data_IF_592583344121
#
_entry.id   IF_592583344121
#
_cell.length_a   1.000
_cell.length_b   1.000
_cell.length_c   1.000
_cell.angle_alpha   90.00
_cell.angle_beta   90.00
_cell.angle_gamma   90.00
#
_symmetry.space_group_name_H-M   'P 1'
#
loop_
_entity.id
_entity.type
_entity.pdbx_description
1 polymer ?
#
# COMPACT_ATOMS: atom_id res chain seq x y z
N UNK A 1 -21.43 -7.92 20.55
CA UNK A 1 -22.05 -9.49 20.49
C UNK A 1 -22.48 -9.32 19.11
N UNK A 2 -21.39 -10.01 17.97
CA UNK A 2 -20.83 -11.23 17.87
C UNK A 2 -19.44 -10.81 16.80
N UNK A 3 -18.59 -10.96 17.11
CA UNK A 3 -17.06 -11.05 16.18
C UNK A 3 -17.44 -12.19 15.51
N UNK A 4 -17.28 -11.67 13.77
CA UNK A 4 -17.11 -12.44 12.76
C UNK A 4 -15.83 -12.79 12.67
N UNK A 5 -15.03 -13.57 13.09
CA UNK A 5 -13.30 -13.95 12.66
C UNK A 5 -13.76 -14.81 11.84
N UNK A 6 -13.65 -14.31 10.55
CA UNK A 6 -13.39 -14.73 9.10
C UNK A 6 -11.84 -15.29 8.96
N UNK A 7 -12.24 -16.62 9.58
CA UNK A 7 -10.89 -17.37 8.91
C UNK A 7 -10.86 -17.49 7.15
N UNK A 8 -10.07 -17.26 7.08
CA UNK A 8 -9.51 -17.52 5.33
C UNK A 8 -8.88 -18.60 5.35
N UNK A 9 -9.37 -19.82 5.16
CA UNK A 9 -8.83 -21.03 4.25
C UNK A 9 -8.30 -20.88 3.70
N UNK A 10 -7.15 -20.44 3.59
CA UNK A 10 -5.44 -20.88 2.92
C UNK A 10 -6.00 -22.21 1.99
N UNK A 11 -6.04 -22.33 0.62
CA UNK A 11 -6.05 -23.30 -0.05
C UNK A 11 -4.17 -23.07 -0.71
N UNK A 12 -3.70 -24.04 0.35
CA UNK A 12 -1.72 -24.36 -0.24
C UNK A 12 -2.13 -25.45 -0.79
N UNK A 13 -2.54 -25.63 -2.21
CA UNK A 13 -2.13 -26.29 -3.30
C UNK A 13 -0.57 -26.78 -3.30
N UNK A 14 0.23 -27.49 -2.06
CA UNK A 14 1.67 -27.71 -1.99
C UNK A 14 1.79 -28.78 -3.23
N UNK A 15 2.25 -28.83 -4.57
CA UNK A 15 2.89 -28.88 -5.13
C UNK A 15 4.20 -29.65 -4.62
N UNK A 16 4.34 -30.91 -3.97
CA UNK A 16 5.38 -31.62 -3.21
C UNK A 16 6.02 -31.99 -4.75
N UNK A 17 7.20 -31.54 -4.65
CA UNK A 17 8.17 -32.16 -5.99
C UNK A 17 9.61 -32.79 -4.47
N UNK A 18 8.91 -34.02 -4.22
CA UNK A 18 10.50 -35.27 -4.07
C UNK A 18 11.62 -34.48 -4.42
N UNK A 19 12.52 -34.49 -3.88
CA UNK A 19 14.28 -34.73 -4.49
C UNK A 19 14.92 -35.85 -4.62
N UNK A 20 14.33 -36.16 -5.59
CA UNK A 20 15.81 -37.52 -6.48
C UNK A 20 16.49 -36.74 -7.64
N UNK A 21 17.55 -37.41 -6.93
CA UNK A 21 18.93 -36.83 -7.67
C UNK A 21 18.62 -37.41 -9.47
N UNK A 22 19.14 -36.30 -10.36
CA UNK A 22 18.81 -36.96 -11.60
C UNK A 22 17.87 -36.19 -12.48
N UNK A 23 17.12 -34.99 -12.45
CA UNK A 23 16.52 -34.75 -12.97
C UNK A 23 16.76 -33.38 -13.89
N UNK A 24 15.75 -33.22 -15.50
CA UNK A 24 15.79 -32.32 -15.66
C UNK A 24 14.90 -31.18 -15.04
N UNK A 25 15.67 -29.95 -15.80
CA UNK A 25 14.84 -28.59 -15.03
C UNK A 25 13.30 -28.67 -15.28
N UNK A 26 12.09 -29.67 -15.05
CA UNK A 26 11.02 -29.40 -15.30
C UNK A 26 10.41 -27.80 -15.57
N UNK A 27 10.23 -27.11 -17.00
CA UNK A 27 9.88 -26.39 -17.40
C UNK A 27 8.64 -25.94 -17.04
N UNK A 28 8.02 -25.25 -15.57
CA UNK A 28 6.89 -24.79 -15.13
C UNK A 28 6.09 -23.83 -16.68
N UNK A 29 5.46 -24.80 -17.36
CA UNK A 29 4.63 -24.26 -18.76
C UNK A 29 3.58 -24.00 -18.12
N UNK A 30 2.98 -22.73 -18.75
CA UNK A 30 1.79 -21.99 -17.96
C UNK A 30 1.31 -21.43 -19.49
N UNK A 31 -0.52 -22.24 -19.76
CA UNK A 31 -1.74 -21.99 -20.25
C UNK A 31 -1.41 -20.96 -21.23
N UNK A 32 -1.82 -20.75 -22.22
CA UNK A 32 -1.99 -19.12 -22.50
C UNK A 32 -3.00 -18.33 -22.28
N UNK A 33 -4.36 -19.25 -21.57
CA UNK A 33 -4.97 -18.77 -20.68
C UNK A 33 -4.50 -18.01 -19.06
N UNK A 34 -3.85 -18.68 -18.46
CA UNK A 34 -2.83 -18.46 -17.43
C UNK A 34 -2.09 -17.13 -17.66
N UNK A 35 -1.41 -17.40 -18.47
CA UNK A 35 -1.12 -16.07 -19.07
C UNK A 35 -1.80 -14.68 -19.14
N UNK A 36 -2.80 -15.04 -19.53
CA UNK A 36 -3.50 -13.78 -20.21
C UNK A 36 -4.49 -13.34 -18.58
N UNK A 37 -4.85 -14.12 -17.79
CA UNK A 37 -5.23 -14.15 -16.55
C UNK A 37 -4.39 -13.02 -15.96
N UNK A 38 -2.65 -13.46 -15.68
CA UNK A 38 -1.95 -13.00 -15.04
C UNK A 38 -1.64 -11.64 -15.18
N UNK A 39 -2.10 -11.40 -16.80
CA UNK A 39 -1.36 -10.36 -17.59
C UNK A 39 -2.42 -8.91 -16.89
N UNK A 40 -3.92 -9.70 -17.07
CA UNK A 40 -5.16 -8.98 -16.31
C UNK A 40 -4.81 -8.60 -14.84
N UNK A 41 -4.50 -9.70 -14.30
CA UNK A 41 -4.36 -9.27 -12.57
C UNK A 41 -3.41 -8.16 -12.44
N UNK A 42 -1.67 -8.21 -12.85
CA UNK A 42 -0.87 -7.18 -13.27
C UNK A 42 -1.42 -5.64 -14.01
N UNK A 43 -2.79 -5.85 -14.67
CA UNK A 43 -2.95 -4.96 -15.41
C UNK A 43 -3.74 -4.14 -14.06
N UNK A 44 -4.54 -4.60 -13.36
CA UNK A 44 -5.52 -4.12 -11.89
C UNK A 44 -4.42 -3.63 -10.88
N UNK A 45 -3.97 -4.41 -10.73
CA UNK A 45 -2.46 -4.26 -9.72
C UNK A 45 -1.70 -2.97 -9.69
N UNK A 46 -1.75 -2.54 -10.94
CA UNK A 46 -0.87 -1.28 -11.42
C UNK A 46 -1.42 0.19 -11.60
N UNK A 47 -2.78 -0.13 -12.20
CA UNK A 47 -4.28 0.84 -12.15
C UNK A 47 -4.20 1.27 -10.74
N UNK A 48 -4.31 0.42 -9.79
CA UNK A 48 -4.97 -0.06 -8.55
C UNK A 48 -3.79 0.81 -7.62
N UNK A 49 -2.47 0.78 -8.21
CA UNK A 49 -1.26 1.66 -7.37
C UNK A 49 -0.66 2.85 -8.10
N UNK A 50 -1.28 3.23 -8.78
CA UNK A 50 -1.55 4.63 -9.78
C UNK A 50 -2.71 5.31 -9.38
N UNK A 51 -3.95 4.88 -9.09
CA UNK A 51 -4.90 4.98 -8.59
C UNK A 51 -4.51 5.72 -6.82
N UNK A 52 -4.06 4.67 -6.20
CA UNK A 52 -4.53 4.81 -4.68
C UNK A 52 -3.15 6.21 -4.57
N UNK A 53 -1.54 6.26 -5.01
CA UNK A 53 -1.11 6.83 -5.05
C UNK A 53 -1.70 8.61 -4.98
N UNK A 54 -2.56 8.86 -5.50
CA UNK A 54 -3.61 9.94 -5.87
C UNK A 54 -4.40 10.40 -5.65
N UNK A 55 -5.07 9.22 -4.70
CA UNK A 55 -6.23 9.42 -3.87
C UNK A 55 -6.17 9.61 -2.29
N UNK A 56 -5.59 9.08 -1.87
CA UNK A 56 -4.56 9.46 -0.66
C UNK A 56 -3.81 9.50 -0.41
N UNK A 57 -3.52 10.80 0.03
CA UNK A 57 -1.51 10.95 -0.02
C UNK A 57 -2.07 11.61 1.26
N UNK A 58 -0.76 10.63 2.13
CA UNK A 58 -0.67 11.36 3.46
C UNK A 58 -0.84 12.50 3.74
N UNK A 59 0.37 12.63 3.63
CA UNK A 59 0.57 14.26 3.81
C UNK A 59 -0.49 15.34 3.19
N UNK A 60 -0.66 15.31 2.02
CA UNK A 60 -2.00 16.27 1.78
C UNK A 60 -3.15 16.06 3.21
N UNK A 61 -3.45 14.64 3.70
CA UNK A 61 -4.42 14.85 4.48
C UNK A 61 -3.85 14.95 5.64
N UNK A 62 -2.81 14.86 6.21
CA UNK A 62 -2.17 15.47 7.51
C UNK A 62 -2.16 16.98 7.52
N UNK A 63 -1.44 17.60 6.27
CA UNK A 63 -2.18 19.05 5.82
C UNK A 63 -3.32 19.42 6.05
N UNK A 64 -4.26 18.69 5.62
CA UNK A 64 -5.67 19.33 5.96
C UNK A 64 -6.32 19.23 7.48
N UNK A 65 -5.86 18.14 8.44
CA UNK A 65 -5.82 17.62 8.92
C UNK A 65 -5.50 19.56 10.44
N UNK A 66 -4.14 19.51 10.45
CA UNK A 66 -2.83 20.29 10.84
C UNK A 66 -3.59 21.63 10.30
N UNK A 67 -4.18 22.27 9.76
CA UNK A 67 -5.28 23.28 9.30
C UNK A 67 -6.34 23.64 10.27
N UNK A 68 -6.97 22.25 10.23
CA UNK A 68 -8.10 22.45 11.24
C UNK A 68 -7.71 22.55 12.57
N UNK A 69 -6.26 22.09 12.76
CA UNK A 69 -6.40 21.91 14.01
C UNK A 69 -5.65 23.46 14.55
N UNK A 70 -5.35 24.15 13.75
CA UNK A 70 -4.92 25.87 14.05
C UNK A 70 -5.89 27.08 14.32
N UNK A 71 -7.03 26.15 13.45
CA UNK A 71 -8.29 27.12 14.34
C UNK A 71 -8.29 29.01 13.72
N UNK A 72 -7.18 29.21 12.91
CA UNK A 72 -7.01 30.84 12.90
C UNK A 72 -7.15 30.37 10.95
N UNK A 73 -7.33 31.86 10.62
CA UNK A 73 -7.17 31.96 9.16
C UNK A 73 -6.09 32.86 8.32
N UNK A 74 -5.09 31.19 8.18
CA UNK A 74 -3.67 31.15 8.00
C UNK A 74 -4.30 31.54 6.22
N UNK A 75 -3.35 31.90 5.34
CA UNK A 75 -3.68 32.71 4.37
C UNK A 75 -2.84 31.43 3.69
N UNK A 76 -2.41 30.00 3.82
CA UNK A 76 -2.33 28.86 2.91
C UNK A 76 -3.49 27.87 2.26
N UNK A 77 -4.51 28.94 2.31
CA UNK A 77 -5.72 28.42 1.99
C UNK A 77 -5.60 27.82 0.01
N UNK A 78 -4.47 28.27 -0.44
CA UNK A 78 -4.40 27.99 -2.10
C UNK A 78 -3.52 26.82 -2.23
N UNK A 79 -3.32 25.86 -1.28
CA UNK A 79 -2.46 24.46 -1.41
C UNK A 79 -3.11 23.14 -1.10
N UNK A 80 -4.37 23.67 0.07
CA UNK A 80 -5.25 22.30 0.51
C UNK A 80 -6.46 22.67 -0.54
N UNK A 81 -6.40 22.30 -1.77
CA UNK A 81 -7.70 22.00 -2.13
C UNK A 81 -7.82 20.17 -2.59
N UNK A 82 -9.01 19.92 -2.70
CA UNK A 82 -8.80 18.29 -2.74
C UNK A 82 -8.47 18.00 -3.99
N UNK A 83 -7.99 17.24 -4.25
CA UNK A 83 -6.89 16.47 -5.18
C UNK A 83 -8.30 16.09 -6.52
N UNK A 84 -8.35 16.71 -7.38
CA UNK A 84 -9.16 15.78 -8.36
C UNK A 84 -8.24 14.79 -8.96
N UNK A 85 -8.99 13.32 -8.89
CA UNK A 85 -9.31 12.02 -9.06
C UNK A 85 -9.61 11.44 -10.45
N UNK A 86 -9.19 11.04 -11.04
CA UNK A 86 -9.06 10.32 -12.26
C UNK A 86 -10.78 9.60 -12.40
N UNK A 87 -12.23 9.69 -13.10
CA UNK A 87 -13.09 9.39 -13.26
C UNK A 87 -12.99 8.41 -13.65
N UNK A 88 -12.37 8.08 -14.66
CA UNK A 88 -11.95 6.87 -15.24
C UNK A 88 -11.05 5.74 -14.65
N UNK A 89 -10.29 6.15 -14.03
CA UNK A 89 -9.28 5.14 -13.04
C UNK A 89 -10.10 4.90 -12.23
N UNK A 90 -10.98 5.71 -10.99
CA UNK A 90 -11.88 5.43 -10.45
C UNK A 90 -12.99 4.47 -10.94
N UNK A 91 -13.24 4.55 -11.96
CA UNK A 91 -14.22 3.79 -12.65
C UNK A 91 -13.51 2.14 -12.77
N UNK A 92 -12.49 2.26 -13.19
CA UNK A 92 -11.71 0.98 -14.30
C UNK A 92 -12.05 0.31 -12.51
N UNK A 93 -10.74 0.77 -11.45
CA UNK A 93 -11.16 -0.17 -10.24
C UNK A 93 -12.25 -0.90 -9.74
N UNK A 94 -13.58 0.06 -10.11
CA UNK A 94 -14.86 -0.74 -9.63
C UNK A 94 -15.32 -1.78 -9.87
N UNK A 95 -14.61 -2.39 -11.27
CA UNK A 95 -14.92 -3.27 -12.32
C UNK A 95 -13.53 -4.50 -12.28
N UNK A 96 -13.54 -5.03 -11.02
CA UNK A 96 -12.25 -5.69 -11.30
C UNK A 96 -12.67 -7.02 -11.73
N UNK A 97 -11.68 -7.62 -12.49
CA UNK A 97 -11.93 -8.66 -14.05
C UNK A 97 -12.25 -9.74 -13.37
N UNK A 98 -13.14 -10.45 -14.32
CA UNK A 98 -13.50 -12.24 -13.64
C UNK A 98 -11.48 -13.18 -13.63
N UNK A 99 -10.77 -12.63 -13.38
CA UNK A 99 -9.48 -12.97 -13.23
C UNK A 99 -9.25 -12.93 -11.47
N UNK A 100 -10.07 -12.19 -10.74
CA UNK A 100 -10.25 -12.77 -9.83
C UNK A 100 -11.24 -13.33 -9.23
N UNK A 101 -11.55 -14.42 -7.99
CA UNK A 101 -12.99 -15.08 -7.44
C UNK A 101 -13.52 -14.07 -7.02
N UNK A 102 -14.54 -14.78 -6.95
CA UNK A 102 -15.76 -13.42 -6.48
C UNK A 102 -15.71 -12.80 -5.55
N UNK A 103 -15.19 -13.87 -4.32
CA UNK A 103 -14.96 -13.02 -3.06
C UNK A 103 -13.78 -11.95 -3.04
N UNK A 104 -13.18 -12.07 -3.69
CA UNK A 104 -11.74 -10.93 -3.95
C UNK A 104 -12.89 -9.62 -4.92
N UNK A 105 -12.96 -10.02 -5.80
CA UNK A 105 -13.61 -8.74 -6.76
C UNK A 105 -15.10 -8.43 -5.34
N UNK A 106 -15.71 -8.71 -4.69
CA UNK A 106 -16.62 -8.40 -3.91
C UNK A 106 -15.75 -7.35 -2.75
N UNK A 107 -14.89 -7.93 -2.42
CA UNK A 107 -13.92 -7.15 -0.95
C UNK A 107 -13.37 -5.87 -2.09
N UNK A 108 -12.78 -6.19 -3.39
CA UNK A 108 -12.14 -4.84 -3.61
C UNK A 108 -13.44 -3.92 -3.91
N UNK A 109 -14.56 -4.17 -4.40
CA UNK A 109 -15.29 -3.37 -4.47
C UNK A 109 -16.02 -2.91 -3.27
N UNK A 110 -15.97 -3.38 -2.32
CA UNK A 110 -16.55 -2.72 -0.75
C UNK A 110 -15.40 -1.59 -0.52
N UNK A 111 -14.14 -2.06 -0.68
CA UNK A 111 -13.07 -1.31 0.15
C UNK A 111 -12.64 0.24 -0.83
N UNK A 112 -13.16 0.13 -2.36
CA UNK A 112 -13.35 1.07 -3.31
C UNK A 112 -14.21 1.74 -3.02
N UNK A 113 -15.65 1.57 -2.87
CA UNK A 113 -16.58 2.50 -2.12
C UNK A 113 -16.41 2.73 -1.36
N UNK A 114 -16.05 2.30 0.21
CA UNK A 114 -15.43 2.73 1.11
C UNK A 114 -14.98 4.35 1.27
N UNK A 115 -13.78 3.74 0.50
CA UNK A 115 -12.18 4.79 0.63
C UNK A 115 -13.32 5.71 -0.32
N UNK A 116 -13.75 5.65 -1.02
CA UNK A 116 -14.41 7.10 -2.08
C UNK A 116 -15.25 7.74 -1.49
N UNK A 117 -15.94 6.49 -0.52
CA UNK A 117 -17.57 7.34 0.02
C UNK A 117 -16.21 8.67 1.43
N UNK A 118 -15.34 7.85 2.08
CA UNK A 118 -14.68 8.81 3.29
C UNK A 118 -13.73 9.72 2.80
N UNK A 119 -13.45 9.61 1.79
CA UNK A 119 -12.63 10.83 1.02
C UNK A 119 -13.36 11.66 0.88
N UNK A 120 -14.76 11.27 0.11
CA UNK A 120 -15.27 12.84 -0.30
C UNK A 120 -16.13 13.58 0.91
N UNK A 121 -16.63 12.50 1.96
CA UNK A 121 -17.08 12.93 3.13
C UNK A 121 -15.84 13.64 3.90
N UNK A 122 -14.76 13.70 3.90
CA UNK A 122 -13.63 14.38 4.29
C UNK A 122 -13.33 15.69 3.98
N UNK A 123 -13.52 15.96 2.41
CA UNK A 123 -13.41 16.96 2.14
C UNK A 123 -14.42 18.09 2.13
N UNK A 124 -15.49 17.18 2.31
CA UNK A 124 -16.91 17.76 2.47
C UNK A 124 -16.57 18.59 4.04
N UNK A 125 -16.28 17.88 4.78
CA UNK A 125 -16.05 18.39 6.05
C UNK A 125 -15.34 19.30 6.30
N UNK A 126 -14.48 19.64 5.79
CA UNK A 126 -13.33 20.52 5.26
C UNK A 126 -14.07 21.67 5.12
N UNK A 127 -14.26 21.56 3.73
CA UNK A 127 -15.31 22.67 3.09
C UNK A 127 -16.32 23.43 3.90
N UNK A 128 -17.19 22.38 4.39
CA UNK A 128 -18.02 23.47 5.35
C UNK A 128 -17.25 23.89 7.23
N UNK A 129 -16.08 24.12 7.12
CA UNK A 129 -15.00 24.30 8.21
C UNK A 129 -14.39 24.97 7.92
N UNK A 130 -14.10 25.75 6.54
CA UNK A 130 -14.09 26.46 6.07
C UNK A 130 -14.86 27.49 6.36
N UNK A 131 -15.99 27.01 5.92
CA UNK A 131 -17.28 28.05 5.81
C UNK A 131 -17.50 28.65 7.70
N UNK A 132 -17.61 27.58 7.99
CA UNK A 132 -17.93 28.14 9.17
C UNK A 132 -17.04 29.32 9.89
N UNK A 133 -15.25 29.18 9.98
CA UNK A 133 -14.06 29.88 10.12
C UNK A 133 -14.56 31.39 9.67
N UNK A 134 -15.07 30.97 8.25
CA UNK A 134 -15.36 32.58 7.48
C UNK A 134 -16.04 33.30 7.84
N UNK A 135 -17.21 32.30 8.32
CA UNK A 135 -18.52 33.15 9.42
C UNK A 135 -18.36 33.45 10.66
N UNK A 136 -16.81 33.21 11.51
CA UNK A 136 -16.45 33.33 12.56
C UNK A 136 -17.25 32.75 13.48
N UNK A 137 -18.25 31.29 13.03
CA UNK A 137 -18.78 30.64 14.42
C UNK A 137 -18.06 29.37 13.94
N UNK A 138 -18.10 29.02 15.84
CA UNK A 138 -17.33 27.88 16.17
C UNK A 138 -18.47 26.74 16.58
N UNK A 139 -19.42 26.52 17.01
CA UNK A 139 -20.29 25.60 16.69
C UNK A 139 -19.98 24.75 15.97
N UNK A 140 -20.24 23.58 16.14
CA UNK A 140 -19.74 22.48 15.03
C UNK A 140 -18.55 22.47 14.55
N UNK A 141 -17.23 23.10 14.33
CA UNK A 141 -16.02 22.79 14.43
C UNK A 141 -15.48 21.76 14.50
N UNK A 142 -15.39 21.21 16.18
CA UNK A 142 -14.82 20.64 16.69
C UNK A 142 -15.45 18.87 16.24
N UNK A 143 -16.42 18.83 15.98
CA UNK A 143 -17.14 17.67 15.21
C UNK A 143 -17.07 17.57 13.92
N UNK A 144 -16.85 18.39 13.11
CA UNK A 144 -15.94 17.87 11.91
C UNK A 144 -14.44 18.12 11.74
N UNK A 145 -13.72 18.21 12.96
CA UNK A 145 -12.42 17.97 13.12
C UNK A 145 -12.10 16.73 13.85
N UNK A 146 -12.93 16.07 14.36
CA UNK A 146 -13.17 14.81 15.19
C UNK A 146 -13.57 13.51 14.01
N UNK A 147 -14.51 13.75 13.21
CA UNK A 147 -14.90 13.29 12.00
C UNK A 147 -14.10 13.04 10.95
N UNK A 148 -13.24 13.97 10.81
CA UNK A 148 -12.59 14.09 9.72
C UNK A 148 -11.22 13.34 9.86
N UNK A 149 -10.66 13.26 12.05
CA UNK A 149 -9.83 12.35 12.11
C UNK A 149 -9.97 10.53 12.04
N UNK A 150 -11.58 10.55 12.23
CA UNK A 150 -11.60 9.25 11.93
C UNK A 150 -11.88 8.60 10.06
N UNK A 151 -12.12 9.88 9.36
CA UNK A 151 -12.37 9.45 8.28
C UNK A 151 -10.59 9.59 7.06
N UNK A 152 -9.93 9.71 7.88
CA UNK A 152 -8.57 9.52 7.67
C UNK A 152 -8.12 8.01 7.80
N UNK A 153 -8.50 7.93 9.20
CA UNK A 153 -8.22 6.50 9.44
C UNK A 153 -8.78 5.10 8.25
N UNK A 154 -10.11 5.34 8.03
CA UNK A 154 -10.74 4.53 7.26
C UNK A 154 -10.19 4.62 5.98
N UNK A 155 -9.66 5.97 5.66
CA UNK A 155 -9.00 6.11 4.14
C UNK A 155 -8.04 5.38 4.10
N UNK A 156 -7.00 5.42 5.46
CA UNK A 156 -5.83 4.50 5.53
C UNK A 156 -6.16 3.22 5.43
N UNK A 157 -7.33 2.77 5.74
CA UNK A 157 -7.40 1.37 5.81
C UNK A 157 -7.54 0.86 5.35
N UNK A 158 -8.73 1.19 4.46
CA UNK A 158 -9.18 0.71 2.93
C UNK A 158 -8.37 0.97 2.03
N UNK A 159 -7.09 1.90 1.87
CA UNK A 159 -6.48 2.00 1.35
C UNK A 159 -5.17 0.47 1.45
N UNK A 160 -5.16 0.22 2.57
CA UNK A 160 -4.06 -0.89 3.18
C UNK A 160 -4.33 -2.12 2.73
N UNK A 161 -6.22 -2.57 3.35
CA UNK A 161 -6.93 -3.46 2.75
C UNK A 161 -6.82 -3.92 1.56
N UNK A 162 -6.74 -3.00 0.31
CA UNK A 162 -6.84 -2.95 -0.78
C UNK A 162 -5.58 -4.02 -1.13
N UNK A 163 -4.37 -3.27 -0.83
CA UNK A 163 -2.71 -3.89 -1.10
C UNK A 163 -2.62 -4.95 -0.66
N UNK A 164 -3.41 -5.41 0.70
CA UNK A 164 -3.66 -6.37 1.35
C UNK A 164 -4.12 -7.82 0.88
N UNK A 165 -5.14 -7.66 0.34
CA UNK A 165 -5.81 -8.60 -0.86
C UNK A 165 -5.18 -8.90 -2.39
N UNK A 166 -4.83 -7.78 -2.72
CA UNK A 166 -3.97 -7.46 -4.34
C UNK A 166 -2.60 -7.76 -4.58
N UNK A 167 -1.96 -7.77 -2.94
CA UNK A 167 -0.79 -7.89 -3.08
C UNK A 167 -0.26 -9.65 -3.75
N UNK A 168 -0.98 -10.80 -2.65
CA UNK A 168 -0.14 -11.99 -3.01
C UNK A 168 -0.71 -12.60 -4.66
N UNK A 169 -1.85 -12.19 -4.80
CA UNK A 169 -2.59 -12.25 -5.96
C UNK A 169 -1.78 -11.61 -7.09
N UNK A 170 -1.24 -10.48 -7.00
CA UNK A 170 0.12 -9.87 -8.02
C UNK A 170 1.38 -10.45 -7.75
N UNK A 171 1.50 -10.96 -6.77
CA UNK A 171 2.98 -11.90 -6.67
C UNK A 171 2.93 -13.12 -7.44
N UNK A 172 1.89 -14.08 -7.25
CA UNK A 172 1.45 -15.17 -8.10
C UNK A 172 1.73 -14.89 -9.41
N UNK A 173 0.52 -14.19 -10.05
CA UNK A 173 0.52 -13.32 -11.05
C UNK A 173 2.01 -12.91 -11.96
N UNK A 174 2.68 -12.29 -11.22
CA UNK A 174 4.03 -12.11 -11.56
C UNK A 174 4.76 -13.08 -11.72
N UNK A 175 4.91 -14.31 -11.09
CA UNK A 175 5.65 -15.62 -11.10
C UNK A 175 5.44 -16.11 -12.64
N UNK A 176 4.19 -15.99 -12.67
CA UNK A 176 3.66 -16.47 -14.53
C UNK A 176 4.49 -15.83 -14.92
N UNK A 177 4.01 -14.53 -15.12
CA UNK A 177 4.59 -13.80 -16.43
C UNK A 177 6.37 -13.95 -16.34
N UNK A 178 6.70 -14.00 -15.73
CA UNK A 178 8.06 -14.11 -15.24
C UNK A 178 9.03 -15.79 -15.42
N UNK A 179 7.74 -16.64 -15.65
CA UNK A 179 8.16 -18.05 -16.01
C UNK A 179 10.08 -18.69 -16.24
N UNK A 180 10.09 -17.42 -17.12
CA UNK A 180 11.42 -17.67 -18.39
C UNK A 180 12.67 -16.31 -17.82
N UNK A 181 12.24 -15.75 -16.79
CA UNK A 181 12.65 -14.47 -16.41
C UNK A 181 14.07 -14.83 -15.97
N UNK A 182 15.29 -14.92 -15.84
CA UNK A 182 16.35 -15.66 -15.31
C UNK A 182 16.39 -15.23 -13.52
N UNK A 183 16.23 -13.77 -13.43
CA UNK A 183 16.22 -12.70 -12.38
C UNK A 183 14.73 -12.87 -11.95
N UNK A 184 13.92 -13.47 -12.04
CA UNK A 184 12.55 -13.45 -11.77
C UNK A 184 12.48 -12.94 -10.18
N UNK A 185 13.20 -13.95 -9.41
CA UNK A 185 12.82 -14.10 -7.60
C UNK A 185 13.29 -12.53 -7.17
N UNK A 186 14.78 -12.38 -7.67
CA UNK A 186 15.02 -10.71 -6.97
C UNK A 186 13.86 -9.89 -7.82
N UNK A 187 13.24 -9.48 -9.13
CA UNK A 187 12.39 -8.88 -9.34
C UNK A 187 10.80 -8.81 -8.21
N UNK A 188 10.58 -10.09 -7.69
CA UNK A 188 9.71 -10.79 -6.84
C UNK A 188 9.58 -9.95 -5.53
N UNK A 189 10.91 -10.19 -5.08
CA UNK A 189 11.89 -9.95 -3.81
C UNK A 189 11.02 -8.72 -3.63
N UNK A 190 11.90 -7.63 -4.54
CA UNK A 190 12.04 -6.17 -4.50
C UNK A 190 10.93 -5.57 -4.45
N UNK A 191 9.56 -6.05 -5.32
CA UNK A 191 8.17 -5.66 -5.87
C UNK A 191 7.59 -6.13 -4.34
N UNK A 192 7.66 -7.17 -3.56
CA UNK A 192 7.56 -7.56 -2.20
C UNK A 192 7.63 -5.91 -1.20
N UNK A 193 9.19 -6.21 -1.41
CA UNK A 193 9.97 -5.20 -0.37
C UNK A 193 9.38 -4.01 -0.58
N UNK A 194 8.96 -3.25 -2.13
CA UNK A 194 8.82 -2.20 -2.09
C UNK A 194 7.17 -1.94 -1.61
N UNK A 195 6.17 -2.99 -1.53
CA UNK A 195 4.74 -2.73 -1.31
C UNK A 195 5.05 -3.07 0.38
N UNK A 196 5.59 -3.45 1.15
CA UNK A 196 5.83 -3.42 2.48
C UNK A 196 6.19 -2.20 2.93
N UNK A 197 7.35 -1.48 2.41
CA UNK A 197 7.72 -0.17 2.81
C UNK A 197 6.81 0.78 2.65
N UNK A 198 6.00 0.88 1.63
CA UNK A 198 4.94 2.17 1.62
C UNK A 198 4.25 1.66 2.58
N UNK A 199 3.52 0.25 2.52
CA UNK A 199 2.46 -0.03 3.82
C UNK A 199 3.16 0.29 5.14
N UNK A 200 4.25 0.71 5.48
CA UNK A 200 5.14 1.27 6.50
C UNK A 200 4.58 2.58 6.58
N UNK A 201 5.40 3.17 5.34
CA UNK A 201 5.30 4.71 4.77
C UNK A 201 3.71 5.03 5.80
N UNK A 202 2.22 4.37 4.67
CA UNK A 202 1.22 4.50 5.31
C UNK A 202 0.53 4.92 6.72
N UNK A 203 1.16 3.45 7.33
CA UNK A 203 0.83 3.36 8.79
C UNK A 203 1.63 4.65 9.45
N UNK A 204 2.44 4.53 9.22
CA UNK A 204 3.62 5.89 10.27
C UNK A 204 2.70 7.30 10.27
N UNK A 205 2.59 7.26 8.92
CA UNK A 205 1.89 8.82 8.55
C UNK A 205 0.55 8.93 9.45
N UNK A 206 -0.17 8.30 9.70
CA UNK A 206 -1.28 8.21 11.02
C UNK A 206 -1.21 9.00 11.95
N UNK A 207 -0.70 10.64 11.99
CA UNK A 207 -0.83 11.44 12.87
C UNK A 207 -1.05 11.08 14.56
N UNK A 208 -2.62 11.01 13.70
CA UNK A 208 -3.43 11.28 15.34
C UNK A 208 -4.14 9.51 16.00
N UNK A 209 -3.59 8.56 15.02
CA UNK A 209 -3.84 6.89 15.39
C UNK A 209 -3.12 6.58 15.12
N UNK A 210 -2.05 6.59 16.66
CA UNK A 210 -0.84 5.67 16.37
C UNK A 210 -1.03 3.97 16.45
N UNK A 211 -1.68 3.07 15.42
CA UNK A 211 -1.39 1.82 15.21
C UNK A 211 0.77 0.73 14.84
N UNK A 212 0.83 1.47 16.17
CA UNK A 212 1.97 0.61 16.78
C UNK A 212 1.58 -1.16 16.62
N UNK A 213 1.16 -1.99 17.15
CA UNK A 213 0.94 -3.07 16.48
C UNK A 213 1.15 -3.38 15.14
N UNK A 214 -0.05 -2.71 14.41
CA UNK A 214 0.19 -2.95 12.86
C UNK A 214 1.64 -2.90 12.30
N UNK A 215 2.52 -1.61 12.72
CA UNK A 215 3.57 -1.02 12.26
C UNK A 215 4.97 -1.71 12.28
N UNK A 216 4.54 -2.32 13.78
CA UNK A 216 5.43 -3.42 14.37
C UNK A 216 5.49 -4.88 13.57
N UNK A 217 4.35 -5.44 13.39
CA UNK A 217 4.09 -5.94 12.35
C UNK A 217 5.01 -6.31 11.18
N UNK A 218 4.31 -5.24 10.35
CA UNK A 218 4.90 -4.87 8.79
C UNK A 218 6.24 -4.47 8.87
N UNK A 219 6.89 -3.77 9.81
CA UNK A 219 7.97 -3.99 10.05
C UNK A 219 9.08 -5.68 9.97
N UNK A 220 8.60 -6.44 11.14
CA UNK A 220 8.95 -7.47 10.74
C UNK A 220 8.80 -8.43 9.36
N UNK A 221 7.17 -8.09 9.06
CA UNK A 221 7.46 -8.68 7.83
C UNK A 221 8.52 -8.52 6.49
N UNK A 222 8.98 -7.23 6.64
CA UNK A 222 9.55 -6.28 5.44
C UNK A 222 10.93 -7.15 6.03
N UNK A 223 11.69 -7.03 7.33
CA UNK A 223 12.78 -8.12 7.52
C UNK A 223 12.82 -9.34 7.34
N UNK A 224 11.88 -10.21 7.30
CA UNK A 224 11.77 -11.36 7.02
C UNK A 224 11.89 -11.41 5.69
N UNK A 225 10.80 -10.45 4.57
CA UNK A 225 11.47 -10.44 3.30
C UNK A 225 13.12 -9.97 2.77
N UNK A 226 13.57 -9.11 3.65
CA UNK A 226 15.16 -9.13 3.27
C UNK A 226 15.80 -9.99 3.68
N UNK A 227 15.80 -10.66 4.70
CA UNK A 227 16.20 -11.83 5.15
C UNK A 227 16.31 -12.97 4.25
N UNK A 228 15.48 -13.20 3.37
CA UNK A 228 14.91 -14.46 2.12
C UNK A 228 15.88 -13.33 0.85
N UNK A 229 15.43 -12.64 1.01
CA UNK A 229 16.33 -11.77 -0.58
C UNK A 229 17.34 -11.82 -0.62
N UNK A 230 18.43 -11.12 0.37
CA UNK A 230 19.79 -11.61 0.59
C UNK A 230 20.35 -13.50 0.43
N UNK A 231 19.32 -13.65 0.68
CA UNK A 231 19.74 -15.77 0.46
C UNK A 231 19.67 -16.09 -1.11
N UNK A 232 19.05 -15.15 -1.81
CA UNK A 232 19.06 -15.33 -3.08
C UNK A 232 20.19 -15.70 -4.01
N UNK A 233 20.24 -16.68 -4.94
CA UNK A 233 21.72 -16.53 -5.57
C UNK A 233 21.66 -15.67 -6.60
N UNK A 234 23.46 -15.35 -7.14
CA UNK A 234 24.24 -14.20 -7.83
C UNK A 234 23.44 -15.18 -9.26
N UNK A 235 23.05 -14.37 -10.00
CA UNK A 235 22.24 -15.18 -11.10
C UNK A 235 23.31 -14.83 -12.72
N UNK A 236 24.30 -15.75 -12.78
CA UNK A 236 25.31 -15.48 -13.77
C UNK A 236 25.01 -15.08 -15.28
N UNK A 237 25.37 -14.17 -16.02
CA UNK A 237 25.51 -12.81 -17.11
C UNK A 237 24.53 -12.01 -16.88
N UNK A 238 23.90 -12.00 -15.68
CA UNK A 238 23.00 -10.85 -14.92
C UNK A 238 23.81 -10.48 -13.83
N UNK A 239 25.22 -9.89 -14.03
CA UNK A 239 25.73 -9.15 -12.92
C UNK A 239 25.20 -7.65 -12.66
N UNK A 240 25.01 -6.65 -13.68
CA UNK A 240 24.56 -5.49 -13.81
C UNK A 240 22.59 -5.53 -12.82
N UNK A 241 22.24 -6.31 -12.97
CA UNK A 241 21.21 -6.36 -12.40
C UNK A 241 20.91 -6.93 -11.33
N UNK A 242 22.04 -8.04 -10.77
CA UNK A 242 22.23 -8.29 -9.38
C UNK A 242 23.26 -7.55 -8.54
N UNK A 243 24.00 -6.30 -8.98
CA UNK A 243 24.09 -5.29 -8.48
C UNK A 243 23.41 -4.18 -8.23
N UNK A 244 22.22 -4.05 -9.15
CA UNK A 244 21.16 -2.73 -8.50
C UNK A 244 20.23 -4.23 -7.61
N UNK A 245 20.10 -5.03 -7.28
CA UNK A 245 19.33 -5.99 -6.54
C UNK A 245 20.08 -5.72 -4.90
N UNK A 246 21.85 -5.81 -4.84
CA UNK A 246 22.16 -5.53 -3.55
C UNK A 246 22.04 -4.04 -3.44
N UNK A 247 21.95 -3.29 -4.24
CA UNK A 247 21.88 -1.46 -3.67
C UNK A 247 20.41 -1.84 -3.25
N UNK A 248 19.56 -2.43 -3.72
CA UNK A 248 18.12 -1.91 -3.43
C UNK A 248 18.10 -2.90 -1.91
N UNK A 249 18.43 -4.30 -1.36
CA UNK A 249 18.82 -4.76 -0.30
C UNK A 249 19.12 -3.66 0.76
N UNK A 250 20.33 -3.07 0.16
CA UNK A 250 20.71 -2.07 0.75
C UNK A 250 20.19 -0.96 1.14
N UNK A 251 19.65 -0.29 0.76
CA UNK A 251 18.74 0.92 0.79
C UNK A 251 17.29 0.36 1.57
N UNK A 252 17.12 -0.61 1.28
CA UNK A 252 15.51 -1.69 2.31
C UNK A 252 16.09 -1.37 3.85
N UNK A 253 17.43 -2.15 4.01
CA UNK A 253 18.14 -2.10 4.86
C UNK A 253 18.21 -0.62 6.15
N UNK A 254 18.68 0.17 5.27
CA UNK A 254 18.50 1.67 5.56
C UNK A 254 17.20 1.98 5.86
N UNK A 255 16.43 1.86 5.16
CA UNK A 255 14.81 2.28 5.84
C UNK A 255 14.25 1.51 6.92
N UNK A 256 14.50 0.43 6.90
CA UNK A 256 14.36 -0.32 8.32
C UNK A 256 14.97 -0.04 9.87
N UNK A 257 16.20 0.64 9.40
CA UNK A 257 16.50 1.01 10.49
C UNK A 257 15.81 2.57 11.01
N UNK A 258 15.93 3.65 10.07
CA UNK A 258 14.94 4.89 9.98
C UNK A 258 13.61 4.42 10.74
N UNK A 259 12.80 3.50 9.96
CA UNK A 259 11.87 3.73 10.76
C UNK A 259 11.61 2.45 12.20
N UNK A 260 12.79 1.73 12.36
CA UNK A 260 13.18 1.08 13.44
C UNK A 260 13.08 2.83 14.86
N UNK A 261 14.04 3.61 14.17
CA UNK A 261 14.48 4.84 15.48
C UNK A 261 13.26 5.15 15.83
N UNK A 262 12.42 5.69 14.48
CA UNK A 262 11.28 6.47 14.38
C UNK A 262 9.76 5.76 15.46
N UNK A 263 10.03 4.50 15.14
CA UNK A 263 8.99 3.88 15.74
C UNK A 263 9.57 3.60 17.75
N UNK A 264 10.52 3.71 18.23
CA UNK A 264 11.08 4.24 19.33
C UNK A 264 10.80 5.19 19.81
N UNK A 265 10.50 5.81 19.34
CA UNK A 265 9.53 7.70 19.53
C UNK A 265 8.33 7.44 19.97
N UNK A 266 7.62 7.96 20.84
CA UNK A 266 6.94 7.74 21.52
C UNK A 266 5.32 8.59 21.05
N UNK A 267 5.33 9.04 19.54
CA UNK A 267 4.25 9.38 19.30
C UNK A 267 5.19 9.98 17.92
N UNK A 268 4.50 10.00 16.50
CA UNK A 268 4.24 10.67 15.66
C UNK A 268 5.49 12.04 15.26
N UNK A 269 6.15 12.30 14.10
CA UNK A 269 6.78 13.53 13.99
C UNK A 269 6.53 13.69 12.61
N UNK A 270 6.92 15.29 12.21
CA UNK A 270 6.70 15.51 10.53
C UNK A 270 8.27 15.32 10.03
N UNK A 271 9.47 15.53 10.44
CA UNK A 271 10.91 15.08 9.99
C UNK A 271 11.34 13.53 10.28
N UNK A 272 10.21 12.88 11.13
CA UNK A 272 10.42 11.24 10.84
C UNK A 272 9.69 10.88 9.52
N UNK A 273 8.64 11.22 9.31
CA UNK A 273 7.80 11.16 8.19
C UNK A 273 8.36 11.64 6.96
N UNK A 274 8.75 12.79 7.18
CA UNK A 274 9.86 13.53 5.53
C UNK A 274 10.40 12.63 5.65
N UNK A 275 11.64 11.99 6.31
CA UNK A 275 12.70 11.21 5.89
C UNK A 275 12.28 9.63 5.52
N UNK A 276 11.15 8.74 6.49
CA UNK A 276 10.87 7.53 5.89
C UNK A 276 10.15 7.53 4.77
N UNK A 277 9.56 8.85 4.28
CA UNK A 277 8.92 9.08 2.83
C UNK A 277 9.76 9.19 1.56
N UNK A 278 11.13 9.71 2.24
CA UNK A 278 11.78 9.92 0.88
C UNK A 278 12.60 8.40 0.67
N UNK A 279 12.20 7.25 1.20
CA UNK A 279 12.59 6.35 0.74
C UNK A 279 11.43 5.43 -0.55
N UNK A 280 9.81 6.42 -0.13
CA UNK A 280 9.41 5.51 -1.09
C UNK A 280 8.95 6.44 -2.32
N UNK A 281 9.66 7.33 -2.30
CA UNK A 281 9.72 7.74 -4.05
C UNK A 281 10.69 7.53 -4.50
N UNK A 282 11.62 6.54 -4.16
CA UNK A 282 12.77 5.77 -5.22
C UNK A 282 12.50 4.74 -5.64
N UNK A 283 11.47 4.12 -4.95
CA UNK A 283 11.42 2.53 -5.05
C UNK A 283 9.97 1.95 -6.21
N UNK A 284 8.96 3.12 -6.74
CA UNK A 284 8.38 2.43 -7.69
C UNK A 284 8.79 2.87 -9.13
#
# INVERSE_FOLDING_TARGET
MGKNLLVLSVWVSVLMLASCVGSKKETVTYTPEEIADAGQVMKYYDASLALLKNVVKERDVNAVLGYMEQKTEVPMFSYIMSPVISKKDSAEVMLPGECFGADVRQNLIQNYAELFQSRNQFYANFNKYLSLLKEKKTEGMADLLNDNYELSVVMSECKQNIFDILSPIASNAQRVLLAENPVKEQIIAMKSMSTTMQSIINLYARKHVEDKSRLDLKIMELRLQLDAAEKLPVVKGHEEESEKFKDFLSKTEGFLKIVQDARQKNSYADEDFEEISSYGLGII
#
